data_IF_940070455391
#
_entry.id   IF_940070455391
#
_cell.length_a   1.000
_cell.length_b   1.000
_cell.length_c   1.000
_cell.angle_alpha   90.00
_cell.angle_beta   90.00
_cell.angle_gamma   90.00
#
_symmetry.space_group_name_H-M   'P 1'
#
loop_
_entity.id
_entity.type
_entity.pdbx_description
1 polymer ?
#
# COMPACT_ATOMS: atom_id res chain seq x y z
N UNK A 1 -10.23 7.68 2.20
CA UNK A 1 -8.89 7.63 1.68
C UNK A 1 -7.54 7.08 2.31
N UNK A 2 -7.18 6.29 1.80
CA UNK A 2 -6.05 5.11 2.45
C UNK A 2 -4.27 5.48 2.27
N UNK A 3 -3.17 5.35 2.86
CA UNK A 3 -1.94 5.46 2.79
C UNK A 3 -1.65 5.18 1.24
N UNK A 4 -2.15 4.07 0.85
CA UNK A 4 -2.09 3.02 -0.47
C UNK A 4 -3.23 3.02 -1.36
N UNK A 5 -3.71 4.22 -1.36
CA UNK A 5 -5.15 4.28 -2.11
C UNK A 5 -6.52 4.23 -2.00
N UNK A 6 -7.37 3.94 -2.39
CA UNK A 6 -9.02 3.57 -2.37
C UNK A 6 -8.91 2.30 -1.18
N UNK A 7 -9.54 2.05 -0.45
CA UNK A 7 -10.24 0.59 0.26
C UNK A 7 -11.93 0.60 0.05
N UNK A 8 -12.46 -0.17 -0.25
CA UNK A 8 -13.73 -0.37 -0.34
C UNK A 8 -14.25 -0.28 1.36
N UNK A 9 -15.63 0.27 1.23
CA UNK A 9 -16.12 0.48 2.84
C UNK A 9 -16.34 -0.57 3.05
N UNK A 10 -16.61 -0.77 4.80
CA UNK A 10 -17.26 -1.89 5.21
C UNK A 10 -18.69 -2.66 4.44
N UNK A 11 -19.24 -3.37 4.40
CA UNK A 11 -20.46 -3.85 3.57
C UNK A 11 -20.52 -3.29 2.22
N UNK A 12 -19.27 -2.76 1.70
CA UNK A 12 -20.01 -2.47 -0.09
C UNK A 12 -19.20 -3.68 -0.52
N UNK A 13 -18.24 -4.57 -0.43
CA UNK A 13 -18.28 -5.95 -0.93
C UNK A 13 -19.21 -6.85 -0.22
N UNK A 14 -19.86 -7.67 -1.01
CA UNK A 14 -20.76 -8.49 -1.00
C UNK A 14 -19.66 -9.97 -0.17
N UNK A 15 -19.90 -10.03 1.03
CA UNK A 15 -19.78 -11.72 1.29
C UNK A 15 -20.17 -13.05 1.49
N UNK A 16 -21.28 -12.83 0.41
CA UNK A 16 -22.48 -13.93 0.52
C UNK A 16 -21.70 -15.19 -0.04
N UNK A 17 -21.93 -16.47 0.48
CA UNK A 17 -21.31 -17.79 0.97
C UNK A 17 -20.08 -17.91 1.28
N UNK A 18 -19.22 -16.78 1.87
CA UNK A 18 -18.13 -17.22 2.69
C UNK A 18 -18.43 -17.05 3.85
N UNK A 19 -19.53 -17.28 4.50
CA UNK A 19 -19.69 -17.23 6.17
C UNK A 19 -19.70 -16.09 6.94
N UNK A 20 -18.65 -16.17 8.14
CA UNK A 20 -18.26 -14.85 8.84
C UNK A 20 -17.17 -14.40 8.35
N UNK A 21 -16.70 -13.09 7.91
CA UNK A 21 -15.75 -12.35 7.45
C UNK A 21 -15.18 -11.49 8.43
N UNK A 22 -13.89 -11.44 8.52
CA UNK A 22 -13.60 -10.34 9.30
C UNK A 22 -13.02 -9.34 8.45
N UNK A 23 -13.78 -8.08 8.65
CA UNK A 23 -13.41 -7.06 7.12
C UNK A 23 -11.98 -6.75 7.67
N UNK A 24 -12.17 -6.05 9.56
CA UNK A 24 -10.63 -5.80 9.87
C UNK A 24 -9.53 -6.37 9.73
N UNK A 25 -9.45 -7.71 9.47
CA UNK A 25 -8.53 -8.06 9.48
C UNK A 25 -7.89 -8.45 7.53
N UNK A 26 -8.85 -8.48 7.12
CA UNK A 26 -9.20 -8.66 5.35
C UNK A 26 -8.41 -7.24 4.97
N UNK A 27 -9.09 -5.90 5.11
CA UNK A 27 -8.48 -4.90 5.08
C UNK A 27 -7.59 -3.96 5.92
N UNK A 28 -7.03 -4.54 7.16
CA UNK A 28 -5.59 -4.18 7.95
C UNK A 28 -4.74 -3.59 7.03
N UNK A 29 -4.28 -2.37 7.55
CA UNK A 29 -2.80 -1.69 7.16
C UNK A 29 -1.92 -1.75 7.44
N UNK A 30 -1.42 -2.83 8.72
CA UNK A 30 -0.27 -2.50 9.79
C UNK A 30 0.75 -1.32 9.36
N UNK A 31 0.93 -0.44 10.13
CA UNK A 31 2.19 0.89 9.66
C UNK A 31 3.19 -0.43 9.46
N UNK A 32 3.64 -0.91 9.85
CA UNK A 32 5.12 -1.53 9.80
C UNK A 32 5.28 -2.58 8.89
N UNK A 33 4.70 -3.18 8.47
CA UNK A 33 4.41 -4.04 7.28
C UNK A 33 4.54 -3.01 6.16
N UNK A 34 3.74 -1.85 6.09
CA UNK A 34 3.88 -0.76 4.97
C UNK A 34 5.14 0.06 4.83
N UNK A 35 5.68 0.20 5.96
CA UNK A 35 7.13 1.01 6.65
C UNK A 35 8.47 0.17 5.71
N UNK A 36 8.05 -1.08 5.83
CA UNK A 36 9.15 -1.79 5.25
C UNK A 36 8.70 -1.91 3.81
N UNK A 37 7.32 -2.37 3.42
CA UNK A 37 7.01 -2.89 2.05
C UNK A 37 8.08 -1.79 0.82
N UNK A 38 7.38 -0.34 1.69
CA UNK A 38 7.55 1.15 0.59
C UNK A 38 9.41 1.11 0.65
N UNK A 39 10.21 0.51 1.73
CA UNK A 39 11.71 0.68 1.94
C UNK A 39 12.34 -0.66 1.01
N UNK A 40 11.68 -1.53 0.86
CA UNK A 40 12.02 -2.58 -0.23
C UNK A 40 11.87 -2.46 -1.25
N UNK A 41 10.64 -1.93 -1.77
CA UNK A 41 10.35 -1.44 -3.14
C UNK A 41 11.13 -0.46 -3.30
N UNK A 42 11.59 0.85 -3.29
CA UNK A 42 12.49 2.02 -3.47
C UNK A 42 13.71 0.97 -3.38
N UNK A 43 14.20 -0.06 -2.44
CA UNK A 43 15.81 -0.66 -2.91
C UNK A 43 15.64 -1.10 -4.27
N UNK A 44 14.74 -2.17 -4.51
CA UNK A 44 14.36 -2.95 -5.17
C UNK A 44 14.16 -2.54 -6.97
N UNK A 45 13.49 -0.89 -6.82
CA UNK A 45 13.26 -0.25 -8.03
C UNK A 45 15.06 0.25 -8.63
N UNK A 46 15.61 1.06 -7.21
CA UNK A 46 16.87 1.49 -7.25
C UNK A 46 17.94 0.55 -8.09
N UNK A 47 18.35 -0.58 -7.26
CA UNK A 47 19.30 -1.53 -7.80
C UNK A 47 18.70 -2.04 -9.15
N UNK A 48 17.27 -2.34 -9.56
CA UNK A 48 17.11 -2.96 -10.71
C UNK A 48 17.18 -1.95 -12.10
N UNK A 49 16.52 -0.77 -11.42
CA UNK A 49 16.22 -0.05 -13.01
C UNK A 49 17.39 1.44 -12.54
N UNK A 50 18.27 1.65 -11.58
CA UNK A 50 18.65 2.57 -11.45
C UNK A 50 18.38 3.84 -11.65
N UNK A 51 19.20 4.74 -12.98
CA UNK A 51 18.70 6.18 -13.50
C UNK A 51 17.55 5.53 -14.61
N UNK A 52 17.25 4.56 -14.81
CA UNK A 52 16.45 4.50 -15.71
C UNK A 52 15.20 4.52 -15.40
N UNK A 53 14.87 4.54 -14.18
CA UNK A 53 13.36 4.90 -13.44
C UNK A 53 12.72 6.10 -13.82
N UNK A 54 11.53 5.97 -14.06
CA UNK A 54 10.94 7.35 -14.57
C UNK A 54 10.48 8.52 -13.33
N UNK A 55 10.87 9.60 -13.41
CA UNK A 55 10.76 10.01 -12.50
C UNK A 55 9.25 10.57 -11.95
N UNK A 56 8.75 10.14 -12.73
CA UNK A 56 6.61 10.24 -12.37
C UNK A 56 6.69 9.20 -10.95
N UNK A 57 7.84 7.72 -11.43
CA UNK A 57 7.36 6.61 -10.43
C UNK A 57 8.01 6.91 -9.94
N UNK A 58 9.09 7.36 -9.05
CA UNK A 58 9.94 8.19 -8.21
C UNK A 58 9.19 8.83 -7.24
N UNK A 59 8.40 9.68 -7.81
CA UNK A 59 7.62 10.80 -6.94
C UNK A 59 6.34 10.15 -6.15
N UNK A 60 5.83 8.99 -7.35
CA UNK A 60 5.15 8.19 -6.32
C UNK A 60 5.32 7.12 -5.39
N UNK A 61 6.62 6.84 -5.44
CA UNK A 61 7.02 5.92 -4.58
C UNK A 61 7.44 7.49 -3.14
N UNK A 62 7.82 8.30 -3.16
CA UNK A 62 8.21 9.56 -2.32
C UNK A 62 6.55 10.04 -1.95
N UNK A 63 5.85 10.14 -2.24
CA UNK A 63 3.96 10.69 -2.31
C UNK A 63 3.63 9.28 -1.34
N UNK A 64 3.99 8.15 -1.41
CA UNK A 64 3.52 6.94 -0.82
C UNK A 64 3.90 6.63 0.53
N UNK A 65 5.73 6.73 0.34
CA UNK A 65 6.66 6.69 1.82
C UNK A 65 5.90 8.06 2.77
N UNK A 66 5.40 8.84 1.60
CA UNK A 66 5.09 10.01 3.17
C UNK A 66 3.84 9.92 3.40
N UNK A 67 2.82 9.19 2.91
CA UNK A 67 1.37 8.90 3.54
C UNK A 67 1.57 8.14 4.33
N UNK A 68 2.64 6.90 4.13
CA UNK A 68 2.87 5.62 5.56
C UNK A 68 3.41 6.59 6.34
N UNK A 69 4.35 6.79 6.44
CA UNK A 69 4.76 7.99 7.47
C UNK A 69 4.21 8.62 8.39
N UNK A 70 2.73 9.27 7.75
CA UNK A 70 1.95 9.54 8.38
C UNK A 70 0.52 9.09 9.26
N UNK A 71 0.84 7.49 8.77
CA UNK A 71 -0.36 6.43 9.65
C UNK A 71 -0.60 6.69 10.69
#
# INVERSE_FOLDING_TARGET
PSPIGLVPQEGTISGDGLGKVDWNQMFALPKAYWTEDIAETKRFLKEQVGSDLPEAIRRQLDEQEARISAM
#
